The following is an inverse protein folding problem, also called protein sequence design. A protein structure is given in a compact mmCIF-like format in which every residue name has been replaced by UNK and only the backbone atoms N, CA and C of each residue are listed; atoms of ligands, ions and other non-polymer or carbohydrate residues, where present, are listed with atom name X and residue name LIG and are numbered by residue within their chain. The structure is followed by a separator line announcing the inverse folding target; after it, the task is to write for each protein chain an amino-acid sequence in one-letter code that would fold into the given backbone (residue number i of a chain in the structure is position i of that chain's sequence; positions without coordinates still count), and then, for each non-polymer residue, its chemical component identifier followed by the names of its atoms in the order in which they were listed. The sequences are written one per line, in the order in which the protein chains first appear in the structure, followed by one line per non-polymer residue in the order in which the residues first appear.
data_IF_884375851148
#
_entry.id   IF_884375851148
#
_cell.length_a   1.000
_cell.length_b   1.000
_cell.length_c   1.000
_cell.angle_alpha   90.00
_cell.angle_beta   90.00
_cell.angle_gamma   90.00
#
_symmetry.space_group_name_H-M   'P 1'
#
loop_
_entity.id
_entity.type
_entity.pdbx_description
1 polymer ?
#
# COMPACT_ATOMS: atom_id res chain seq x y z
N UNK A 1 24.95 8.55 9.58
CA UNK A 1 23.68 7.92 8.85
C UNK A 1 22.65 8.23 8.63
N UNK A 2 22.04 8.45 7.46
CA UNK A 2 20.96 9.11 6.96
C UNK A 2 19.14 8.44 8.10
N UNK A 3 18.51 9.48 8.49
CA UNK A 3 17.40 8.96 9.33
C UNK A 3 16.36 8.06 8.91
N UNK A 4 16.07 7.30 9.90
CA UNK A 4 15.29 6.71 9.02
C UNK A 4 13.39 7.62 8.77
N UNK A 5 13.13 8.65 9.21
CA UNK A 5 12.34 9.92 9.06
C UNK A 5 13.02 10.78 8.12
N UNK A 6 11.89 10.20 6.82
CA UNK A 6 11.97 11.28 5.48
C UNK A 6 11.05 11.61 4.98
N UNK A 7 10.36 12.36 4.47
CA UNK A 7 9.39 12.84 3.88
C UNK A 7 8.39 12.22 2.91
N UNK A 8 9.50 11.07 2.17
CA UNK A 8 8.50 10.13 1.67
C UNK A 8 8.95 8.69 2.71
N UNK A 9 8.78 8.46 3.56
CA UNK A 9 8.25 7.88 4.57
C UNK A 9 6.70 8.20 5.45
N UNK A 10 7.00 9.42 5.62
CA UNK A 10 5.64 10.28 6.34
C UNK A 10 4.73 9.84 5.32
N UNK A 11 4.71 9.88 3.97
CA UNK A 11 3.72 10.16 2.60
C UNK A 11 3.57 8.52 2.84
N UNK A 12 4.28 7.49 3.34
CA UNK A 12 4.27 5.77 2.85
C UNK A 12 3.41 5.03 3.82
N UNK A 13 3.67 5.96 5.12
CA UNK A 13 3.02 5.86 6.15
C UNK A 13 1.50 5.95 6.26
N UNK A 14 1.26 7.62 5.76
CA UNK A 14 -0.31 7.86 6.07
C UNK A 14 -1.10 7.01 4.67
N UNK A 15 -0.30 6.75 3.63
CA UNK A 15 -0.58 5.29 2.93
C UNK A 15 -1.10 4.23 3.47
N UNK A 16 -0.54 3.91 4.28
CA UNK A 16 -0.40 2.55 4.78
C UNK A 16 -1.78 2.60 5.79
N UNK A 17 -2.19 3.53 6.67
CA UNK A 17 -3.16 3.95 7.40
C UNK A 17 -4.24 3.85 6.77
N UNK A 18 -4.23 4.71 5.61
CA UNK A 18 -5.36 4.68 4.89
C UNK A 18 -5.76 4.26 4.21
N UNK A 19 -4.64 3.14 3.50
CA UNK A 19 -5.23 1.91 3.27
C UNK A 19 -5.89 0.94 3.78
N UNK A 20 -5.31 0.87 5.12
CA UNK A 20 -5.70 -0.01 6.20
C UNK A 20 -7.44 0.38 6.71
N UNK A 21 -7.84 1.61 6.83
CA UNK A 21 -8.89 1.88 7.17
C UNK A 21 -10.43 1.53 6.18
N UNK A 22 -9.72 1.16 5.17
CA UNK A 22 -9.90 1.17 3.77
C UNK A 22 -10.51 -0.38 3.39
N UNK A 23 -9.83 -1.14 4.13
CA UNK A 23 -9.56 -2.27 3.31
C UNK A 23 -10.82 -2.85 3.44
N UNK A 24 -11.78 -3.23 4.17
CA UNK A 24 -12.87 -3.86 4.20
C UNK A 24 -13.67 -3.68 3.37
N UNK A 25 -14.21 -2.17 3.03
CA UNK A 25 -14.95 -1.49 1.88
C UNK A 25 -14.10 -1.73 0.47
N UNK A 26 -13.23 -2.05 0.28
CA UNK A 26 -12.45 -2.13 -1.22
C UNK A 26 -12.64 -3.51 -1.39
N UNK A 27 -12.15 -4.03 -0.23
CA UNK A 27 -12.39 -6.51 -1.08
C UNK A 27 -14.02 -6.40 -1.31
N UNK A 28 -14.94 -5.35 -0.17
CA UNK A 28 -16.41 -6.23 -0.47
C UNK A 28 -16.87 -5.32 -2.00
N UNK A 29 -16.59 -4.16 -2.51
CA UNK A 29 -16.58 -3.29 -3.78
C UNK A 29 -16.01 -4.35 -5.14
N UNK A 30 -14.88 -4.62 -4.65
CA UNK A 30 -14.12 -5.55 -6.02
C UNK A 30 -14.70 -6.76 -5.59
N UNK A 31 -15.92 -7.29 -4.69
CA UNK A 31 -15.99 -8.67 -4.50
C UNK A 31 -16.96 -8.29 -5.19
N UNK A 32 -17.99 -7.42 -5.18
CA UNK A 32 -19.41 -7.13 -5.72
C UNK A 32 -19.37 -6.49 -7.17
N UNK A 33 -18.16 -6.06 -7.50
CA UNK A 33 -17.91 -5.43 -8.75
C UNK A 33 -17.60 -6.75 -9.81
N UNK A 34 -16.77 -7.32 -9.58
CA UNK A 34 -16.13 -8.60 -10.34
C UNK A 34 -17.36 -10.32 -10.25
N UNK A 35 -18.13 -10.04 -9.45
CA UNK A 35 -19.16 -11.22 -10.01
C UNK A 35 -20.24 -10.74 -10.54
N UNK A 36 -20.35 -11.99 -12.12
CA UNK A 36 -20.40 -12.11 -13.30
C UNK A 36 -22.11 -12.74 -12.83
N UNK A 37 -22.41 -13.36 -11.55
CA UNK A 37 -23.86 -13.61 -10.97
C UNK A 37 -25.19 -12.51 -10.64
N UNK A 38 -24.09 -11.12 -10.36
CA UNK A 38 -25.32 -10.21 -9.69
C UNK A 38 -25.74 -9.15 -10.69
N UNK A 39 -26.68 -8.67 -11.30
CA UNK A 39 -26.97 -7.24 -11.73
C UNK A 39 -26.18 -6.00 -12.51
N UNK A 40 -26.27 -6.32 -13.61
CA UNK A 40 -25.01 -5.32 -13.80
C UNK A 40 -25.26 -3.78 -13.28
N UNK A 41 -26.28 -3.39 -13.02
CA UNK A 41 -26.69 -1.98 -12.49
C UNK A 41 -25.55 -1.74 -10.80
N UNK A 42 -25.78 -3.32 -9.65
CA UNK A 42 -24.74 -3.82 -8.44
C UNK A 42 -23.51 -3.55 -8.75
N UNK A 43 -23.23 -4.24 -9.96
CA UNK A 43 -21.94 -4.46 -10.18
C UNK A 43 -20.92 -2.90 -10.67
N UNK A 44 -21.97 -1.90 -11.84
CA UNK A 44 -21.60 -0.67 -12.28
C UNK A 44 -21.37 0.21 -10.89
N UNK A 45 -22.82 0.03 -10.01
CA UNK A 45 -22.52 0.66 -8.82
C UNK A 45 -21.02 0.73 -7.83
N UNK A 46 -20.92 -1.04 -7.64
CA UNK A 46 -19.54 -0.73 -6.48
C UNK A 46 -18.05 -0.63 -7.73
N UNK A 47 -18.14 -0.81 -9.09
CA UNK A 47 -17.29 0.05 -9.40
C UNK A 47 -17.02 1.33 -8.99
N UNK A 48 -18.18 2.31 -9.16
CA UNK A 48 -17.95 3.67 -8.90
C UNK A 48 -17.76 3.90 -7.64
N UNK A 49 -18.36 3.15 -6.62
CA UNK A 49 -18.26 3.06 -5.52
C UNK A 49 -16.40 3.17 -5.23
N UNK A 50 -15.58 1.93 -5.58
CA UNK A 50 -14.41 1.61 -5.80
C UNK A 50 -13.75 3.06 -6.52
N UNK A 51 -14.02 3.49 -7.53
CA UNK A 51 -13.31 4.90 -7.96
C UNK A 51 -14.02 6.01 -7.28
N UNK A 52 -14.34 6.44 -6.32
CA UNK A 52 -14.76 7.05 -5.36
C UNK A 52 -13.79 7.09 -4.21
N UNK A 53 -13.34 6.16 -3.76
CA UNK A 53 -12.34 5.88 -2.88
C UNK A 53 -10.97 6.50 -3.00
N UNK A 54 -10.89 7.22 -1.89
CA UNK A 54 -9.46 7.96 -1.53
C UNK A 54 -8.09 7.89 -2.57
N UNK A 55 -7.40 8.80 -3.17
CA UNK A 55 -6.51 7.72 -3.88
C UNK A 55 -5.33 7.17 -3.37
N UNK A 56 -5.38 7.72 -2.13
CA UNK A 56 -3.75 6.85 -0.79
C UNK A 56 -4.50 5.90 -0.63
N UNK A 57 -5.62 5.14 -0.61
CA UNK A 57 -5.85 4.16 -0.25
C UNK A 57 -5.67 2.94 -1.21
N UNK A 58 -5.50 3.30 -2.47
CA UNK A 58 -5.20 2.30 -3.51
C UNK A 58 -3.26 1.42 -3.07
N UNK A 59 -3.29 -0.04 -3.21
CA UNK A 59 -2.55 -0.40 -2.53
C UNK A 59 -1.00 -0.45 -3.40
N UNK A 60 -1.71 -0.06 -5.03
CA UNK A 60 -0.63 -0.04 -5.95
C UNK A 60 0.60 1.26 -5.44
N UNK A 61 -0.32 2.40 -4.62
CA UNK A 61 0.86 3.52 -4.18
C UNK A 61 1.99 2.92 -2.78
N UNK A 62 1.46 1.79 -2.33
CA UNK A 62 2.34 1.61 -0.74
C UNK A 62 3.85 0.92 -1.80
N UNK A 63 4.96 1.55 -1.13
CA UNK A 63 6.30 0.90 -1.51
C UNK A 63 7.11 0.72 -0.16
N UNK A 64 8.04 -0.74 -0.14
CA UNK A 64 8.39 -1.11 0.60
C UNK A 64 9.90 -0.31 0.71
N UNK A 65 10.07 -0.06 1.74
CA UNK A 65 10.93 1.22 2.48
C UNK A 65 12.02 0.57 3.29
N UNK A 66 13.29 0.98 3.63
CA UNK A 66 14.00 0.59 4.57
C UNK A 66 13.62 1.05 5.61
N UNK A 67 13.67 0.30 7.14
CA UNK A 67 13.21 0.95 7.74
C UNK A 67 14.51 1.65 8.97
N UNK A 68 15.41 1.35 8.65
CA UNK A 68 16.71 2.06 9.02
C UNK A 68 16.94 3.69 8.50
N UNK A 69 17.22 3.46 6.92
CA UNK A 69 17.75 4.94 6.16
C UNK A 69 16.62 5.16 5.05
N UNK A 70 15.24 4.91 5.12
CA UNK A 70 13.84 5.53 4.32
C UNK A 70 14.12 5.09 2.92
N UNK A 71 15.09 4.59 2.67
CA UNK A 71 15.85 4.12 1.12
C UNK A 71 14.37 3.26 0.51
N UNK A 72 14.56 3.41 -0.45
CA UNK A 72 12.75 2.86 -1.07
C UNK A 72 12.91 1.95 -2.63
N UNK A 73 14.66 1.29 -2.77
CA UNK A 73 15.47 0.85 -3.97
C UNK A 73 16.28 -0.50 -3.15
N UNK A 74 16.27 -1.72 -3.79
CA UNK A 74 16.75 -2.51 -3.37
C UNK A 74 16.50 -3.12 -1.54
N UNK A 75 15.13 -3.13 -1.73
CA UNK A 75 15.05 -3.43 0.16
C UNK A 75 14.50 -4.90 -0.37
N UNK A 76 15.11 -5.80 1.02
CA UNK A 76 14.59 -7.05 1.25
C UNK A 76 13.45 -7.18 1.51
N UNK A 77 12.25 -7.36 1.19
CA UNK A 77 10.79 -7.19 1.66
C UNK A 77 10.40 -8.08 3.16
N UNK A 78 11.54 -8.99 3.19
CA UNK A 78 11.48 -10.57 4.49
C UNK A 78 11.95 -9.50 5.26
N UNK A 79 12.91 -8.89 5.55
CA UNK A 79 14.10 -8.31 6.57
C UNK A 79 13.11 -6.48 6.93
N UNK A 80 12.76 -5.95 5.65
CA UNK A 80 12.67 -4.60 5.93
C UNK A 80 13.83 -3.78 5.38
N UNK A 81 15.17 -4.33 5.33
CA UNK A 81 16.34 -3.64 5.23
C UNK A 81 16.67 -3.78 3.68
N UNK A 82 17.42 -2.27 3.37
CA UNK A 82 17.73 -2.15 1.98
C UNK A 82 19.21 -3.07 2.05
N UNK A 83 19.38 -3.20 0.90
CA UNK A 83 20.89 -4.22 0.79
C UNK A 83 22.12 -3.87 1.19
N UNK A 84 22.37 -2.82 1.28
CA UNK A 84 23.41 -1.82 2.12
C UNK A 84 23.43 -1.97 3.52
N UNK A 85 22.57 -1.78 3.98
CA UNK A 85 22.42 -2.16 5.76
C UNK A 85 22.17 -3.49 5.95
N UNK A 86 21.27 -4.54 5.01
CA UNK A 86 21.56 -6.12 5.33
C UNK A 86 22.97 -6.38 5.68
N UNK A 87 23.47 -5.57 4.62
CA UNK A 87 25.07 -6.05 4.47
C UNK A 87 25.87 -5.89 5.66
N UNK A 88 25.83 -4.28 5.48
CA UNK A 88 26.42 -4.30 7.36
C UNK A 88 26.02 -4.44 8.75
N UNK A 89 25.02 -4.81 8.93
CA UNK A 89 24.07 -5.47 9.89
C UNK A 89 24.55 -6.88 10.40
N UNK A 90 24.47 -7.88 9.29
CA UNK A 90 25.16 -8.85 9.23
C UNK A 90 26.97 -9.26 8.70
N UNK A 91 27.55 -8.20 8.66
CA UNK A 91 29.06 -8.52 8.86
C UNK A 91 29.85 -8.19 10.07
#
# INVERSE_FOLDING_TARGET
MRSPINIRTLRDMTRRDQFASTELLRRAYLYLARNEGLPMKLRAQAQLSLNNLPSNSHPTKIHERCIITGKGRGVIAKLGLCRVEYTISFL
#
